data_IF_837437849089
#
_entry.id   IF_837437849089
#
_cell.length_a   1.000
_cell.length_b   1.000
_cell.length_c   1.000
_cell.angle_alpha   90.00
_cell.angle_beta   90.00
_cell.angle_gamma   90.00
#
_symmetry.space_group_name_H-M   'P 1'
#
loop_
_entity.id
_entity.type
_entity.pdbx_description
1 polymer ?
#
# COMPACT_ATOMS: atom_id res chain seq x y z
N UNK A 1 0.37 -72.00 -21.73
CA UNK A 1 -0.78 -71.24 -23.41
C UNK A 1 -1.66 -70.51 -22.32
N UNK A 2 -0.82 -69.11 -21.54
CA UNK A 2 -2.13 -68.05 -21.07
C UNK A 2 -3.13 -67.45 -21.65
N UNK A 3 -4.07 -67.40 -21.45
CA UNK A 3 -5.20 -66.60 -22.27
C UNK A 3 -5.01 -65.15 -21.59
N UNK A 4 -5.15 -64.30 -22.68
CA UNK A 4 -4.95 -62.92 -22.83
C UNK A 4 -6.57 -62.40 -21.96
N UNK A 5 -5.72 -61.54 -20.87
CA UNK A 5 -6.97 -61.01 -20.04
C UNK A 5 -7.40 -59.73 -21.10
N UNK A 6 -9.11 -59.72 -21.12
CA UNK A 6 -9.91 -58.83 -21.94
C UNK A 6 -9.97 -57.72 -20.96
N UNK A 7 -9.61 -56.73 -21.83
CA UNK A 7 -10.46 -55.08 -21.62
C UNK A 7 -10.31 -54.87 -19.84
N UNK A 8 -9.48 -54.00 -19.40
CA UNK A 8 -9.92 -52.70 -18.50
C UNK A 8 -10.97 -51.71 -19.21
N UNK A 9 -12.11 -52.31 -18.27
CA UNK A 9 -13.16 -51.31 -18.47
C UNK A 9 -12.99 -49.94 -17.18
N UNK A 10 -12.73 -48.98 -18.14
CA UNK A 10 -12.43 -47.79 -17.58
C UNK A 10 -14.21 -47.29 -16.92
N UNK A 11 -14.35 -47.83 -15.91
CA UNK A 11 -15.97 -47.37 -15.17
C UNK A 11 -15.46 -45.64 -15.10
N UNK A 12 -16.56 -45.03 -16.38
CA UNK A 12 -16.82 -43.77 -16.62
C UNK A 12 -18.04 -43.30 -15.17
N UNK A 13 -16.90 -42.78 -14.43
CA UNK A 13 -18.07 -42.37 -13.09
C UNK A 13 -19.24 -41.84 -13.38
N UNK A 14 -20.54 -41.91 -12.66
CA UNK A 14 -21.63 -41.82 -12.86
C UNK A 14 -21.59 -39.98 -12.74
N UNK A 15 -21.83 -39.64 -13.40
CA UNK A 15 -22.09 -37.89 -13.06
C UNK A 15 -22.93 -37.54 -11.97
N UNK A 16 -23.59 -38.88 -11.31
CA UNK A 16 -24.59 -38.64 -10.27
C UNK A 16 -23.75 -39.28 -8.76
N UNK A 17 -23.11 -39.96 -9.27
CA UNK A 17 -22.20 -40.32 -7.89
C UNK A 17 -21.01 -39.63 -7.56
N UNK A 18 -20.69 -38.59 -8.61
CA UNK A 18 -19.35 -37.54 -8.73
C UNK A 18 -20.14 -36.37 -7.76
N UNK A 19 -21.36 -36.23 -8.16
CA UNK A 19 -21.88 -35.32 -7.22
C UNK A 19 -22.33 -35.10 -5.66
N UNK A 20 -22.83 -36.48 -5.76
CA UNK A 20 -23.16 -37.30 -4.24
C UNK A 20 -21.97 -37.03 -3.64
N UNK A 21 -20.72 -37.31 -4.00
CA UNK A 21 -19.57 -37.36 -3.67
C UNK A 21 -19.10 -35.72 -3.04
N UNK A 22 -18.95 -35.03 -3.83
CA UNK A 22 -18.81 -33.52 -3.89
C UNK A 22 -19.77 -32.87 -2.84
N UNK A 23 -21.00 -33.22 -3.14
CA UNK A 23 -21.95 -32.48 -2.13
C UNK A 23 -21.40 -32.95 -0.36
N UNK A 24 -21.05 -34.82 -0.26
CA UNK A 24 -20.25 -34.56 1.08
C UNK A 24 -19.56 -34.67 1.47
N UNK A 25 -18.39 -33.92 0.39
CA UNK A 25 -17.12 -33.77 1.00
C UNK A 25 -17.56 -32.06 1.08
N UNK A 26 -18.18 -31.09 0.31
CA UNK A 26 -18.40 -29.88 1.34
C UNK A 26 -19.32 -29.57 2.12
N UNK A 27 -20.07 -30.73 2.78
CA UNK A 27 -20.93 -30.68 4.13
C UNK A 27 -19.98 -31.06 5.22
N UNK A 28 -18.60 -32.36 4.84
CA UNK A 28 -18.03 -32.41 5.51
C UNK A 28 -16.96 -31.27 5.68
N UNK A 29 -16.71 -30.44 5.01
CA UNK A 29 -15.89 -29.41 5.20
C UNK A 29 -16.38 -28.60 6.20
N UNK A 30 -18.17 -27.99 6.23
CA UNK A 30 -18.65 -27.04 6.65
C UNK A 30 -19.04 -27.78 7.71
N UNK A 31 -18.93 -28.71 8.25
CA UNK A 31 -19.43 -29.10 9.50
C UNK A 31 -17.73 -29.04 10.22
N UNK A 32 -16.71 -29.40 9.92
CA UNK A 32 -15.17 -29.65 10.04
C UNK A 32 -14.79 -27.78 10.81
N UNK A 33 -15.52 -26.84 9.82
CA UNK A 33 -15.81 -25.41 10.17
C UNK A 33 -16.46 -24.75 10.52
N UNK A 34 -17.62 -25.60 11.61
CA UNK A 34 -18.62 -24.88 11.86
C UNK A 34 -18.71 -23.96 12.53
N UNK A 35 -17.64 -23.47 13.36
CA UNK A 35 -17.50 -22.00 14.44
C UNK A 35 -17.26 -20.94 13.55
N UNK A 36 -16.15 -21.35 12.89
CA UNK A 36 -16.28 -19.85 11.39
C UNK A 36 -16.94 -19.69 10.22
N UNK A 37 -17.68 -20.88 10.12
CA UNK A 37 -18.55 -20.43 9.24
C UNK A 37 -20.30 -19.58 9.91
N UNK A 38 -20.23 -20.03 11.09
CA UNK A 38 -21.11 -19.29 11.88
C UNK A 38 -21.26 -18.08 12.52
N UNK A 39 -19.66 -17.67 12.69
CA UNK A 39 -19.05 -16.19 12.68
C UNK A 39 -18.86 -15.68 11.13
N UNK A 40 -19.21 -16.24 10.44
CA UNK A 40 -18.71 -15.60 9.05
C UNK A 40 -20.54 -15.15 9.00
N UNK A 41 -20.91 -16.07 8.66
CA UNK A 41 -22.87 -15.68 8.48
C UNK A 41 -22.94 -14.64 9.99
N UNK A 42 -22.50 -14.86 10.64
CA UNK A 42 -22.84 -13.80 11.99
C UNK A 42 -21.75 -11.79 11.35
N UNK A 43 -21.11 -12.26 10.57
CA UNK A 43 -20.21 -11.18 10.61
C UNK A 43 -21.31 -10.55 8.56
N UNK A 44 -21.63 -11.73 7.59
CA UNK A 44 -23.07 -11.07 6.89
C UNK A 44 -23.56 -10.79 7.34
N UNK A 45 -24.38 -11.33 8.44
CA UNK A 45 -25.54 -10.43 9.11
C UNK A 45 -25.60 -9.85 9.66
N UNK A 46 -24.76 -8.92 10.59
CA UNK A 46 -24.38 -7.84 10.39
C UNK A 46 -24.23 -6.73 9.87
N UNK A 47 -23.33 -6.73 8.61
CA UNK A 47 -23.19 -6.15 6.99
C UNK A 47 -24.65 -5.87 6.81
N UNK A 48 -25.41 -7.09 6.30
CA UNK A 48 -26.87 -6.48 6.35
C UNK A 48 -27.65 -5.85 6.81
N UNK A 49 -27.86 -5.94 8.35
CA UNK A 49 -28.91 -5.09 8.85
C UNK A 49 -28.68 -4.13 9.42
N UNK A 50 -26.78 -3.55 8.71
CA UNK A 50 -26.44 -2.31 8.54
C UNK A 50 -26.53 -1.52 7.65
N UNK A 51 -27.04 -2.19 6.61
CA UNK A 51 -27.10 -1.68 5.25
C UNK A 51 -26.20 -1.84 4.16
N UNK A 52 -25.06 -2.41 4.82
CA UNK A 52 -24.02 -2.48 3.91
C UNK A 52 -23.75 -3.29 2.50
N UNK A 53 -24.56 -4.66 2.83
CA UNK A 53 -24.59 -5.45 1.47
C UNK A 53 -25.79 -4.53 0.61
N UNK A 54 -26.53 -3.90 1.27
CA UNK A 54 -27.84 -3.46 0.77
C UNK A 54 -27.12 -2.39 -0.87
N UNK A 55 -26.32 -1.07 0.17
CA UNK A 55 -25.33 -0.45 -0.64
C UNK A 55 -24.33 -0.75 -1.34
N UNK A 56 -24.22 -2.00 -1.11
CA UNK A 56 -23.09 -2.36 -2.30
C UNK A 56 -24.18 -3.00 -3.27
N UNK A 57 -24.60 -3.74 -3.31
CA UNK A 57 -25.86 -4.28 -4.50
C UNK A 57 -25.99 -3.08 -5.46
N UNK A 58 -27.10 -2.19 -4.48
CA UNK A 58 -27.15 -1.01 -4.95
C UNK A 58 -26.14 -0.35 -5.73
N UNK A 59 -24.99 -0.30 -5.45
CA UNK A 59 -23.91 0.72 -6.47
C UNK A 59 -23.60 -0.72 -7.05
N UNK A 60 -23.40 -1.78 -7.58
CA UNK A 60 -23.12 -2.74 -8.18
C UNK A 60 -24.52 -2.57 -9.56
N UNK A 61 -25.66 -2.62 -9.02
CA UNK A 61 -26.81 -2.32 -9.85
C UNK A 61 -26.93 -1.17 -11.05
N UNK A 62 -26.24 -0.12 -10.29
CA UNK A 62 -26.12 1.33 -10.97
C UNK A 62 -24.35 1.63 -11.20
N UNK A 63 -23.71 0.25 -11.35
CA UNK A 63 -22.12 0.55 -11.86
C UNK A 63 -22.20 1.41 -12.69
N UNK A 64 -22.35 1.69 -13.82
CA UNK A 64 -22.55 2.30 -14.75
C UNK A 64 -22.91 3.77 -14.30
N UNK A 65 -23.73 4.00 -14.05
CA UNK A 65 -24.05 5.62 -13.68
C UNK A 65 -23.11 5.78 -12.27
N UNK A 66 -23.04 5.35 -11.29
CA UNK A 66 -22.07 5.64 -10.42
C UNK A 66 -20.70 5.95 -10.73
N UNK A 67 -20.20 4.95 -11.67
CA UNK A 67 -19.26 4.87 -12.51
C UNK A 67 -18.67 6.57 -13.08
N UNK A 68 -19.64 6.60 -13.73
CA UNK A 68 -19.79 7.65 -14.79
C UNK A 68 -19.95 9.14 -13.96
N UNK A 69 -20.36 9.35 -12.72
CA UNK A 69 -20.76 10.60 -11.57
C UNK A 69 -19.22 10.74 -11.25
N UNK A 70 -18.79 9.16 -10.40
CA UNK A 70 -17.22 9.49 -10.38
C UNK A 70 -16.47 9.85 -11.38
N UNK A 71 -16.45 9.54 -12.82
CA UNK A 71 -15.29 10.11 -12.97
C UNK A 71 -15.42 11.69 -14.11
N UNK A 72 -17.01 12.31 -13.71
CA UNK A 72 -17.18 13.52 -14.13
C UNK A 72 -17.09 13.89 -13.13
N UNK A 73 -17.31 13.83 -11.61
CA UNK A 73 -16.42 14.21 -10.33
C UNK A 73 -14.96 15.00 -10.58
N UNK A 74 -14.25 13.23 -10.95
CA UNK A 74 -13.29 13.56 -10.99
C UNK A 74 -12.23 14.30 -12.23
N UNK A 75 -13.41 14.44 -13.13
CA UNK A 75 -13.13 15.47 -14.07
C UNK A 75 -13.20 16.32 -13.95
N UNK A 76 -14.03 17.04 -12.71
CA UNK A 76 -14.33 18.88 -12.73
C UNK A 76 -13.32 19.34 -12.89
N UNK A 77 -12.83 20.62 -13.28
CA UNK A 77 -11.66 21.53 -13.21
C UNK A 77 -11.33 22.08 -11.22
N UNK A 78 -12.05 22.31 -10.86
CA UNK A 78 -11.56 21.91 -9.49
C UNK A 78 -10.85 20.79 -8.95
N UNK A 79 -10.91 19.80 -9.72
CA UNK A 79 -9.82 18.35 -8.95
C UNK A 79 -8.91 17.77 -10.17
N UNK A 80 -9.19 19.08 -11.15
CA UNK A 80 -7.83 18.48 -12.17
C UNK A 80 -6.53 18.34 -11.69
N UNK A 81 -5.99 20.15 -10.75
CA UNK A 81 -5.03 20.01 -10.12
C UNK A 81 -4.74 19.09 -9.18
N UNK A 82 -5.82 19.15 -8.17
CA UNK A 82 -5.56 17.79 -7.08
C UNK A 82 -4.98 16.42 -7.52
N UNK A 83 -5.51 16.14 -8.76
CA UNK A 83 -5.28 14.81 -9.89
C UNK A 83 -3.34 14.93 -10.10
N UNK A 84 -3.63 16.04 -10.91
CA UNK A 84 -2.24 16.21 -11.56
C UNK A 84 -1.00 16.59 -10.23
N UNK A 85 -1.36 17.41 -9.07
CA UNK A 85 -0.88 16.94 -8.27
C UNK A 85 -0.27 15.79 -7.55
N UNK A 86 -1.12 15.05 -7.32
CA UNK A 86 -1.52 13.41 -6.68
C UNK A 86 -0.29 12.66 -7.99
N UNK A 87 -0.47 12.82 -9.21
CA UNK A 87 -0.08 11.68 -10.14
C UNK A 87 1.24 12.60 -9.80
N UNK A 88 1.86 13.71 -9.89
CA UNK A 88 3.33 13.89 -9.70
C UNK A 88 3.83 14.01 -9.16
N UNK A 89 3.39 13.35 -7.26
CA UNK A 89 3.32 13.00 -6.14
C UNK A 89 3.84 11.41 -6.11
N UNK A 90 3.19 10.76 -6.88
CA UNK A 90 3.36 9.30 -7.00
C UNK A 90 4.27 9.18 -8.24
N UNK A 91 4.34 10.00 -8.99
CA UNK A 91 5.32 9.61 -9.93
C UNK A 91 7.14 10.20 -9.43
N UNK A 92 6.87 11.39 -9.06
CA UNK A 92 8.28 11.52 -7.71
C UNK A 92 8.77 10.32 -7.20
N UNK A 93 7.57 9.87 -5.84
CA UNK A 93 7.85 8.66 -4.89
C UNK A 93 8.59 7.52 -6.41
N UNK A 94 7.69 7.54 -6.97
CA UNK A 94 8.34 6.21 -7.71
C UNK A 94 9.75 6.26 -8.83
N UNK A 95 10.29 7.63 -8.67
CA UNK A 95 11.42 7.90 -9.56
C UNK A 95 12.56 7.65 -8.20
N UNK A 96 12.57 7.90 -6.98
CA UNK A 96 13.23 7.86 -5.75
C UNK A 96 14.23 6.74 -6.27
N UNK A 97 15.33 6.56 -5.84
CA UNK A 97 16.39 5.73 -5.77
C UNK A 97 15.77 5.26 -4.16
N UNK A 98 15.44 3.65 -4.23
CA UNK A 98 15.00 2.90 -3.11
C UNK A 98 16.33 2.74 -2.06
N UNK A 99 17.19 2.69 -2.18
CA UNK A 99 18.26 2.64 -1.43
C UNK A 99 18.57 4.00 -0.70
N UNK A 100 18.39 5.22 -1.74
CA UNK A 100 19.08 5.99 -1.05
C UNK A 100 17.84 7.29 -0.14
N UNK A 101 16.89 7.02 -0.46
CA UNK A 101 15.91 7.23 0.22
C UNK A 101 15.60 6.46 1.70
N UNK A 102 15.48 4.87 1.84
CA UNK A 102 16.22 4.39 2.85
C UNK A 102 17.13 4.83 3.40
N UNK A 103 18.04 5.03 2.95
CA UNK A 103 19.36 6.25 4.03
C UNK A 103 19.01 7.18 4.32
N UNK A 104 18.08 7.98 3.74
CA UNK A 104 17.92 9.28 4.56
C UNK A 104 16.10 9.18 5.61
N UNK A 105 15.82 8.57 5.35
CA UNK A 105 14.91 8.01 6.10
C UNK A 105 15.62 7.22 7.64
N UNK A 106 16.52 6.18 7.57
CA UNK A 106 17.70 6.37 8.34
C UNK A 106 17.75 7.06 9.27
N UNK A 107 18.55 7.98 8.57
CA UNK A 107 19.06 9.38 9.32
C UNK A 107 17.96 10.29 9.88
N UNK A 108 17.02 10.38 9.41
CA UNK A 108 16.16 11.26 10.16
C UNK A 108 15.51 10.17 11.58
N UNK A 109 15.07 8.81 11.22
CA UNK A 109 14.94 7.94 12.46
C UNK A 109 16.15 8.24 13.70
N UNK A 110 17.05 8.20 13.20
CA UNK A 110 18.66 8.26 14.20
C UNK A 110 18.59 9.72 15.07
N UNK A 111 18.45 10.74 14.13
CA UNK A 111 18.15 12.16 14.39
C UNK A 111 17.09 12.64 15.27
N UNK A 112 16.19 12.03 15.24
CA UNK A 112 14.86 12.21 16.29
C UNK A 112 15.21 11.10 17.26
N UNK A 113 16.10 9.97 17.66
CA UNK A 113 16.44 9.22 18.90
C UNK A 113 17.34 10.39 19.55
N UNK A 114 18.71 10.86 18.72
CA UNK A 114 19.49 11.76 19.16
C UNK A 114 18.62 12.90 19.70
N UNK A 115 17.43 13.86 19.46
CA UNK A 115 16.93 14.77 19.66
C UNK A 115 15.94 13.98 21.31
N UNK A 116 15.74 13.24 21.14
CA UNK A 116 15.47 12.99 22.52
C UNK A 116 16.09 12.40 23.52
N UNK A 117 17.81 11.69 23.27
CA UNK A 117 18.17 12.01 24.14
C UNK A 117 18.86 13.04 24.99
N UNK A 118 19.23 14.22 24.06
CA UNK A 118 19.64 15.24 24.58
C UNK A 118 18.18 16.22 25.74
N UNK A 119 16.95 16.07 25.05
CA UNK A 119 15.82 16.19 25.34
C UNK A 119 15.79 16.01 27.53
N UNK A 120 16.00 14.23 26.89
CA UNK A 120 16.14 13.94 28.73
C UNK A 120 17.09 14.79 29.50
N UNK A 121 18.62 14.77 29.13
CA UNK A 121 19.37 15.50 29.79
C UNK A 121 19.54 16.68 29.83
N UNK A 122 18.67 17.44 29.65
CA UNK A 122 18.09 19.02 30.02
C UNK A 122 19.42 19.70 29.91
N UNK A 123 19.92 19.08 28.25
CA UNK A 123 21.63 19.93 28.45
C UNK A 123 21.52 21.08 27.52
N UNK A 124 21.50 22.34 27.97
CA UNK A 124 21.48 23.08 27.04
C UNK A 124 22.57 23.77 26.35
N UNK A 125 22.71 23.21 25.20
CA UNK A 125 24.11 23.57 23.87
C UNK A 125 23.94 24.96 24.05
N UNK A 126 25.62 25.12 24.57
CA UNK A 126 26.47 26.51 24.27
C UNK A 126 26.54 26.68 22.89
N UNK A 127 27.05 28.11 22.21
CA UNK A 127 27.48 28.62 21.40
C UNK A 127 28.91 27.85 21.01
N UNK A 128 29.66 27.54 22.09
CA UNK A 128 30.56 26.90 21.76
C UNK A 128 31.26 25.43 21.81
N UNK A 129 29.84 24.90 22.13
CA UNK A 129 29.60 23.95 21.80
C UNK A 129 29.52 23.35 20.45
N UNK A 130 28.58 24.19 19.89
CA UNK A 130 28.19 24.50 18.13
C UNK A 130 29.01 24.51 17.42
N UNK A 131 30.52 25.36 17.86
CA UNK A 131 31.14 25.26 16.74
C UNK A 131 32.03 24.70 16.75
N UNK A 132 31.98 23.81 17.98
CA UNK A 132 32.86 22.55 18.02
C UNK A 132 32.28 21.12 17.84
N UNK A 133 30.78 20.92 17.60
CA UNK A 133 30.31 20.23 16.53
C UNK A 133 30.20 19.97 14.80
N UNK A 134 30.67 21.89 14.70
CA UNK A 134 31.00 21.57 13.03
C UNK A 134 32.19 20.74 12.89
N UNK A 135 33.28 20.51 14.10
CA UNK A 135 34.47 20.07 13.69
C UNK A 135 34.36 17.69 13.60
N UNK A 136 33.04 17.89 13.95
CA UNK A 136 32.61 16.35 14.39
C UNK A 136 32.48 15.69 12.46
N UNK A 137 32.84 14.73 12.21
CA UNK A 137 33.21 14.57 11.00
C UNK A 137 31.37 13.75 10.39
N UNK A 138 30.32 13.17 11.41
CA UNK A 138 28.99 13.03 11.23
C UNK A 138 28.22 14.56 10.85
N UNK A 139 28.38 15.50 11.96
CA UNK A 139 28.06 16.55 11.63
C UNK A 139 28.11 17.62 10.53
N UNK A 140 29.90 17.21 10.28
CA UNK A 140 30.01 17.89 8.89
C UNK A 140 29.37 16.84 7.36
N UNK A 141 29.40 15.66 7.97
CA UNK A 141 28.61 15.27 6.56
C UNK A 141 27.12 15.57 6.10
N UNK A 142 26.39 15.66 7.66
CA UNK A 142 25.01 16.29 7.72
C UNK A 142 24.81 17.41 6.90
N UNK A 143 25.89 18.32 7.14
CA UNK A 143 25.81 20.13 6.75
C UNK A 143 26.00 20.00 5.22
N UNK A 144 27.26 19.17 4.80
CA UNK A 144 28.11 18.39 3.34
C UNK A 144 26.17 18.39 2.31
N UNK A 145 25.70 17.44 3.01
CA UNK A 145 24.61 17.06 2.37
C UNK A 145 23.31 18.14 2.12
N UNK A 146 23.40 18.94 2.98
CA UNK A 146 21.92 19.53 3.29
C UNK A 146 22.44 20.61 2.12
N UNK A 147 23.78 21.47 2.23
CA UNK A 147 24.52 22.38 1.27
C UNK A 147 24.19 21.73 -0.16
N UNK A 148 24.48 20.83 -0.69
CA UNK A 148 24.67 19.69 -1.90
C UNK A 148 23.26 19.96 -2.50
N UNK A 149 22.04 19.68 -1.48
CA UNK A 149 20.71 19.62 -1.65
C UNK A 149 20.04 20.64 -1.82
N UNK A 150 20.62 21.76 -1.29
CA UNK A 150 20.12 23.60 -1.72
C UNK A 150 20.65 23.93 -2.80
N UNK A 151 22.02 23.85 -3.30
CA UNK A 151 22.38 23.73 -4.24
C UNK A 151 21.65 23.34 -5.40
N UNK A 152 21.81 21.70 -5.47
CA UNK A 152 20.72 21.20 -6.78
C UNK A 152 19.17 21.64 -6.74
N UNK A 153 18.09 22.39 -5.44
CA UNK A 153 17.36 23.21 -5.28
C UNK A 153 17.24 24.23 -6.17
N UNK A 154 18.11 24.93 -6.25
CA UNK A 154 18.93 26.03 -6.70
C UNK A 154 19.32 26.25 -8.01
N UNK A 155 19.30 25.25 -7.98
CA UNK A 155 19.87 24.90 -10.16
C UNK A 155 18.71 24.86 -10.43
N UNK A 156 17.59 23.76 -10.38
CA UNK A 156 16.24 23.60 -10.78
C UNK A 156 15.42 25.11 -11.00
N UNK A 157 15.24 25.65 -9.99
CA UNK A 157 14.59 26.80 -9.55
C UNK A 157 15.40 28.00 -11.20
N UNK A 158 16.58 27.86 -11.15
CA UNK A 158 17.50 28.49 -12.26
C UNK A 158 16.96 28.18 -13.73
N UNK A 159 16.95 26.93 -13.69
CA UNK A 159 16.74 26.07 -15.15
C UNK A 159 15.02 26.57 -15.92
N UNK A 160 14.70 26.75 -14.74
CA UNK A 160 12.56 26.58 -15.14
C UNK A 160 12.76 28.86 -15.38
N UNK A 161 13.92 29.61 -15.39
CA UNK A 161 13.64 30.57 -15.45
C UNK A 161 14.53 30.96 -16.72
N UNK A 162 15.05 30.33 -16.86
CA UNK A 162 15.75 30.25 -18.45
C UNK A 162 14.86 29.97 -19.79
N UNK A 163 13.73 29.03 -19.86
CA UNK A 163 13.05 28.63 -20.33
C UNK A 163 12.03 29.75 -20.73
N UNK A 164 11.64 30.48 -19.12
CA UNK A 164 10.36 31.63 -19.91
C UNK A 164 11.04 32.83 -20.57
N UNK A 165 11.84 32.95 -20.97
CA UNK A 165 12.93 34.16 -22.13
C UNK A 165 12.99 34.06 -23.10
#
# INVERSE_FOLDING_TARGET
MAKAIKQIRKETADPQEEQSKAITDIVAALAENRDAIMETIGIVRQLHDMGVLNTVNGLLEKRVDVGVIAVQQLNQPSMHNTIKNGMNAFNFLGQLNPDQLQTVLNGVSHGMDKLAENIDKHEKVSLWQLGNSIRNPEVRTSLTTMLGFLEGMGEAFQGDKRELH
#
